data_IF_453348789275
#
_entry.id   IF_453348789275
#
_cell.length_a   1.000
_cell.length_b   1.000
_cell.length_c   1.000
_cell.angle_alpha   90.00
_cell.angle_beta   90.00
_cell.angle_gamma   90.00
#
_symmetry.space_group_name_H-M   'P 1'
#
loop_
_entity.id
_entity.type
_entity.pdbx_description
1 polymer ?
#
# COMPACT_ATOMS: atom_id res chain seq x y z
N UNK A 1 6.79 4.80 -9.98
CA UNK A 1 5.87 4.81 -9.16
C UNK A 1 5.74 4.08 -7.95
N UNK A 2 6.29 2.83 -8.35
CA UNK A 2 6.48 1.90 -6.85
C UNK A 2 7.94 1.56 -6.15
N UNK A 3 8.45 2.94 -6.66
CA UNK A 3 10.40 2.58 -6.44
C UNK A 3 10.65 2.04 -5.34
N UNK A 4 9.99 3.41 -4.40
CA UNK A 4 10.81 2.82 -3.23
C UNK A 4 9.83 1.86 -2.06
N UNK A 5 9.01 1.40 -2.72
CA UNK A 5 8.29 -0.16 -1.97
C UNK A 5 9.12 -1.29 -2.76
N UNK A 6 9.59 -0.99 -3.63
CA UNK A 6 10.75 -1.93 -4.16
C UNK A 6 11.60 -2.22 -3.42
N UNK A 7 12.23 -1.42 -3.48
CA UNK A 7 13.64 -1.03 -2.22
C UNK A 7 13.21 -1.54 -1.44
N UNK A 8 12.22 -1.56 -0.18
CA UNK A 8 11.87 -1.98 0.52
C UNK A 8 11.69 -3.74 0.72
N UNK A 9 11.00 -4.04 -0.15
CA UNK A 9 10.84 -5.54 -0.62
C UNK A 9 12.73 -5.82 -0.60
N UNK A 10 13.58 -5.08 -1.09
CA UNK A 10 15.26 -5.68 -1.40
C UNK A 10 15.66 -5.90 0.21
N UNK A 11 15.27 -4.91 0.89
CA UNK A 11 16.02 -4.82 2.25
C UNK A 11 15.40 -5.42 3.27
N UNK A 12 14.12 -5.74 2.93
CA UNK A 12 13.42 -5.93 4.36
C UNK A 12 12.71 -7.38 4.01
N UNK A 13 13.12 -8.38 3.99
CA UNK A 13 12.53 -9.89 4.05
C UNK A 13 11.04 -9.90 4.57
N UNK A 14 10.75 -9.21 5.61
CA UNK A 14 9.27 -9.63 6.24
C UNK A 14 8.33 -8.15 4.97
N UNK A 15 9.02 -7.54 4.19
CA UNK A 15 7.90 -6.63 3.48
C UNK A 15 7.30 -7.37 2.79
N UNK A 16 7.52 -8.68 2.49
CA UNK A 16 7.49 -9.69 1.86
C UNK A 16 5.95 -10.99 2.24
N UNK A 17 6.15 -11.02 3.67
CA UNK A 17 5.22 -11.14 4.62
C UNK A 17 3.61 -11.33 3.69
N UNK A 18 2.45 -12.21 4.06
CA UNK A 18 1.38 -12.07 3.82
C UNK A 18 1.16 -11.04 4.57
N UNK A 19 0.91 -11.07 5.97
CA UNK A 19 0.33 -9.81 6.41
C UNK A 19 0.30 -8.26 5.93
N UNK A 20 2.17 -8.35 5.77
CA UNK A 20 2.64 -7.16 5.64
C UNK A 20 1.39 -6.47 4.16
N UNK A 21 2.05 -7.59 2.96
CA UNK A 21 1.33 -7.31 1.86
C UNK A 21 -0.11 -7.30 1.74
N UNK A 22 -0.99 -7.51 2.66
CA UNK A 22 -2.03 -7.32 3.02
C UNK A 22 -2.90 -6.24 3.10
N UNK A 23 -2.17 -5.87 4.68
CA UNK A 23 -1.88 -4.38 5.08
C UNK A 23 -1.72 -3.32 4.04
N UNK A 24 -0.58 -3.45 3.23
CA UNK A 24 -0.57 -2.40 2.42
C UNK A 24 -1.89 -2.57 1.02
N UNK A 25 -1.74 -3.75 0.44
CA UNK A 25 -2.83 -3.80 -0.26
C UNK A 25 -4.52 -3.20 0.20
N UNK A 26 -4.73 -3.43 1.75
CA UNK A 26 -5.70 -2.76 2.05
C UNK A 26 -5.91 -1.26 1.87
N UNK A 27 -4.68 -0.59 2.48
CA UNK A 27 -3.86 0.58 2.73
C UNK A 27 -4.40 0.96 1.21
N UNK A 28 -3.81 1.09 0.04
CA UNK A 28 -3.88 1.28 -1.30
C UNK A 28 -4.83 1.61 -1.47
N UNK A 29 -5.93 -0.10 -1.61
CA UNK A 29 -7.29 0.55 -1.73
C UNK A 29 -8.20 1.24 -1.40
N UNK A 30 -8.11 1.38 0.21
CA UNK A 30 -8.95 2.55 0.95
C UNK A 30 -8.99 3.87 0.22
N UNK A 31 -7.19 4.37 0.40
CA UNK A 31 -6.66 5.10 -0.04
C UNK A 31 -7.31 5.57 -1.52
N UNK A 32 -6.37 4.51 -2.54
CA UNK A 32 -5.86 5.31 -3.52
C UNK A 32 -7.23 4.73 -4.48
N UNK A 33 -7.75 3.95 -4.33
CA UNK A 33 -8.86 2.92 -5.14
C UNK A 33 -9.67 3.76 -5.07
N UNK A 34 -10.73 3.69 -3.19
CA UNK A 34 -11.61 4.14 -3.34
C UNK A 34 -12.40 5.83 -3.26
N UNK A 35 -11.08 6.16 -2.50
CA UNK A 35 -10.18 7.98 -2.75
C UNK A 35 -10.39 8.69 -1.53
N UNK A 36 -10.58 7.54 -0.07
CA UNK A 36 -10.76 8.29 1.47
C UNK A 36 -9.44 9.01 1.50
N UNK A 37 -9.17 10.30 1.58
CA UNK A 37 -8.31 11.50 1.32
C UNK A 37 -8.03 11.99 2.84
N UNK A 38 -9.14 11.47 3.82
CA UNK A 38 -9.26 12.46 5.03
C UNK A 38 -8.79 11.32 5.73
N UNK A 39 -9.09 10.61 6.03
CA UNK A 39 -8.70 8.79 6.78
C UNK A 39 -7.34 9.00 7.15
N UNK A 40 -6.72 8.95 8.53
CA UNK A 40 -5.36 8.75 8.26
C UNK A 40 -5.08 7.20 7.61
N UNK A 41 -3.72 7.68 7.39
CA UNK A 41 -2.82 6.04 7.01
C UNK A 41 -2.71 5.56 8.44
N UNK A 42 -2.67 3.98 8.50
CA UNK A 42 -2.16 3.17 9.18
C UNK A 42 -0.75 3.53 10.03
N UNK A 43 -0.50 3.17 10.90
CA UNK A 43 0.82 3.55 12.13
C UNK A 43 0.81 1.84 11.94
N UNK A 44 0.47 0.50 11.76
CA UNK A 44 1.62 -1.11 11.54
C UNK A 44 0.93 -1.24 10.41
N UNK A 45 1.96 -1.88 10.28
CA UNK A 45 1.44 -3.01 9.01
C UNK A 45 2.16 -4.50 8.81
N UNK A 46 1.89 -4.55 10.80
CA UNK A 46 2.71 -5.96 10.67
C UNK A 46 3.99 -6.43 10.42
N UNK A 47 5.05 -4.96 10.27
CA UNK A 47 6.55 -5.18 10.22
C UNK A 47 6.92 -5.69 11.52
N UNK A 48 8.07 -6.26 11.33
CA UNK A 48 9.00 -6.05 12.96
C UNK A 48 9.59 -5.01 13.39
N UNK A 49 9.32 -3.90 13.38
CA UNK A 49 10.21 -2.70 13.55
C UNK A 49 9.14 -1.35 13.61
N UNK A 50 9.26 -0.79 14.19
CA UNK A 50 9.04 0.68 14.24
C UNK A 50 9.46 1.39 12.87
N UNK A 51 10.67 1.10 13.35
CA UNK A 51 11.34 1.85 11.70
C UNK A 51 10.63 1.17 10.29
N UNK A 52 10.62 0.19 10.09
CA UNK A 52 9.69 -0.62 9.18
C UNK A 52 8.35 -0.13 9.08
N UNK A 53 7.42 -0.21 9.75
CA UNK A 53 6.02 0.53 9.34
C UNK A 53 6.47 1.98 9.40
N UNK A 54 6.78 2.57 9.87
CA UNK A 54 7.03 3.92 9.32
C UNK A 54 7.77 4.01 7.50
N UNK A 55 8.93 3.67 7.51
CA UNK A 55 9.06 3.55 6.18
C UNK A 55 8.24 3.38 5.22
N UNK A 56 6.82 2.11 5.45
CA UNK A 56 6.12 1.61 4.18
C UNK A 56 5.02 2.63 4.56
N UNK A 57 5.04 3.40 5.70
CA UNK A 57 3.74 4.35 5.81
C UNK A 57 3.62 5.61 5.21
N UNK A 58 5.62 5.78 5.29
CA UNK A 58 5.88 7.38 4.04
C UNK A 58 5.77 6.87 2.94
N UNK A 59 5.90 6.05 2.40
CA UNK A 59 5.91 5.55 0.85
C UNK A 59 4.52 5.46 0.68
N UNK A 60 3.48 4.69 1.26
CA UNK A 60 1.94 5.11 1.01
C UNK A 60 1.48 6.58 0.96
N UNK A 61 2.25 7.67 1.88
CA UNK A 61 1.51 8.82 1.72
C UNK A 61 2.24 9.54 0.61
N UNK A 62 3.72 9.33 -0.04
CA UNK A 62 4.18 9.87 -0.78
C UNK A 62 3.61 9.28 -2.32
N UNK A 63 3.53 8.06 -1.85
CA UNK A 63 2.51 7.76 -3.65
C UNK A 63 0.88 8.23 -3.84
N UNK A 64 0.56 8.30 -2.63
CA UNK A 64 -0.98 8.51 -2.59
C UNK A 64 -0.70 10.71 -2.74
N UNK A 65 0.41 11.13 -2.35
CA UNK A 65 0.40 12.65 -2.81
C UNK A 65 0.63 13.02 -4.27
N UNK A 66 1.56 11.99 -5.24
CA UNK A 66 1.79 12.24 -6.25
C UNK A 66 0.81 11.84 -7.14
N UNK A 67 0.14 10.81 -6.92
CA UNK A 67 -0.47 10.25 -7.96
C UNK A 67 -2.04 10.75 -7.41
N UNK A 68 -2.31 11.71 -6.50
CA UNK A 68 -3.97 12.28 -6.19
C UNK A 68 -4.53 13.06 -7.12
N UNK A 69 -3.72 13.79 -8.16
CA UNK A 69 -4.23 14.91 -9.01
C UNK A 69 -4.37 14.07 -10.07
N UNK A 70 -3.70 13.41 -10.54
CA UNK A 70 -3.57 12.33 -11.42
C UNK A 70 -4.97 11.57 -11.98
N UNK A 71 -5.17 10.73 -10.53
CA UNK A 71 -6.30 9.69 -10.54
C UNK A 71 -7.68 10.70 -10.00
N UNK A 72 -7.64 11.96 -9.96
CA UNK A 72 -8.57 12.45 -9.60
C UNK A 72 -9.62 12.84 -10.53
N UNK A 73 -9.32 12.40 -11.61
CA UNK A 73 -10.67 12.40 -13.03
C UNK A 73 -10.88 10.51 -13.34
N UNK A 74 -10.26 9.92 -12.67
CA UNK A 74 -10.60 8.79 -12.57
C UNK A 74 -11.45 7.96 -11.59
N UNK A 75 -12.71 7.36 -11.65
CA UNK A 75 -13.52 6.66 -11.25
C UNK A 75 -12.99 5.81 -10.26
N UNK A 76 -13.61 5.96 -8.91
CA UNK A 76 -13.08 5.51 -7.75
C UNK A 76 -13.49 3.80 -8.46
N UNK A 77 -13.09 2.84 -7.33
CA UNK A 77 -13.05 1.48 -7.55
C UNK A 77 -12.21 0.72 -9.00
N UNK A 78 -12.87 -0.32 -9.56
CA UNK A 78 -12.34 -1.14 -9.98
C UNK A 78 -11.24 -0.41 -11.58
N UNK A 79 -11.55 1.04 -12.05
CA UNK A 79 -10.66 1.63 -12.94
C UNK A 79 -9.46 2.32 -12.27
N UNK A 80 -9.23 2.68 -10.69
CA UNK A 80 -8.09 3.17 -10.08
C UNK A 80 -7.01 1.70 -9.69
N UNK A 81 -8.21 0.26 -9.50
CA UNK A 81 -7.09 -0.46 -9.15
C UNK A 81 -6.60 -1.19 -9.82
N UNK A 82 -7.01 -1.19 -11.30
CA UNK A 82 -6.47 -1.57 -12.67
C UNK A 82 -5.09 -0.51 -13.28
N UNK A 83 -4.91 0.90 -12.79
CA UNK A 83 -4.08 1.64 -12.68
C UNK A 83 -2.58 1.08 -11.66
N UNK A 84 -2.92 0.38 -10.69
CA UNK A 84 -2.32 0.06 -9.74
C UNK A 84 -1.86 -1.28 -10.29
N UNK A 85 -2.40 -2.10 -10.78
CA UNK A 85 -2.27 -3.35 -11.58
C UNK A 85 -1.16 -3.14 -13.08
N UNK A 86 -1.41 -2.20 -13.32
CA UNK A 86 -0.47 -2.02 -14.73
C UNK A 86 0.17 -2.62 -15.11
N UNK A 87 0.49 -3.78 -16.03
CA UNK A 87 1.46 -4.75 -15.99
C UNK A 87 2.81 -4.17 -16.33
N UNK A 88 2.61 -2.59 -17.02
CA UNK A 88 3.43 -1.74 -17.72
C UNK A 88 4.17 -1.18 -16.88
N UNK A 89 4.17 -1.16 -15.53
CA UNK A 89 4.67 -0.20 -14.07
C UNK A 89 4.75 -1.41 -13.47
N UNK A 90 6.66 -0.73 -13.18
CA UNK A 90 7.27 -1.69 -12.50
C UNK A 90 8.19 -0.82 -11.05
N UNK A 91 8.69 -1.52 -10.23
CA UNK A 91 9.32 -0.12 -9.38
C UNK A 91 11.18 -0.94 -10.00
N UNK A 92 11.68 -0.04 -9.74
CA UNK A 92 13.12 0.17 -9.81
C UNK A 92 13.84 -1.36 -9.48
N UNK A 93 13.13 -2.28 -9.32
CA UNK A 93 14.14 -3.55 -8.84
C UNK A 93 13.19 -4.79 -9.39
N UNK A 94 12.08 -4.10 -10.56
CA UNK A 94 12.05 -4.76 -11.44
C UNK A 94 10.78 -5.45 -11.14
N UNK A 95 9.95 -5.16 -9.66
CA UNK A 95 9.32 -6.36 -9.76
C UNK A 95 7.66 -5.16 -9.62
N UNK A 96 6.66 -6.09 -9.93
CA UNK A 96 5.37 -5.50 -10.29
C UNK A 96 4.53 -5.36 -9.21
N UNK A 97 3.56 -4.96 -9.18
CA UNK A 97 2.19 -4.64 -8.24
C UNK A 97 1.68 -6.12 -8.04
N UNK A 98 1.36 -6.99 -8.79
CA UNK A 98 0.96 -8.37 -8.23
C UNK A 98 2.21 -9.29 -7.56
N UNK A 99 3.13 -9.12 -7.94
CA UNK A 99 4.56 -9.43 -7.06
C UNK A 99 4.43 -9.14 -5.43
N UNK A 100 4.36 -7.68 -5.64
CA UNK A 100 4.72 -7.06 -4.73
C UNK A 100 3.64 -7.58 -3.50
N UNK A 101 1.83 -7.19 -3.89
CA UNK A 101 0.87 -7.29 -3.43
C UNK A 101 -0.05 -7.93 -3.93
N UNK A 102 -0.26 -8.85 -4.89
CA UNK A 102 -1.02 -9.96 -5.77
C UNK A 102 -1.69 -9.41 -6.55
N UNK A 103 -2.71 -9.85 -6.99
CA UNK A 103 -3.25 -9.45 -8.12
C UNK A 103 -5.06 -9.62 -8.20
N UNK A 104 -5.89 -8.73 -8.36
CA UNK A 104 -7.14 -9.06 -7.97
C UNK A 104 -7.75 -8.55 -9.43
N UNK A 105 -9.18 -9.48 -10.01
CA UNK A 105 -9.97 -8.65 -10.34
C UNK A 105 -11.62 -7.71 -9.88
N UNK A 106 -11.25 -7.56 -9.00
CA UNK A 106 -12.18 -6.70 -8.08
C UNK A 106 -11.57 -6.24 -7.06
N UNK A 107 -11.95 -4.99 -6.90
CA UNK A 107 -11.09 -4.07 -5.80
C UNK A 107 -11.69 -4.69 -4.36
N UNK A 108 -11.08 -5.13 -3.60
CA UNK A 108 -11.99 -5.28 -1.54
C UNK A 108 -12.89 -3.71 -1.34
N UNK A 109 -13.81 -4.25 -0.92
CA UNK A 109 -15.03 -3.75 -0.38
C UNK A 109 -14.17 -2.13 -0.04
N UNK A 110 -14.96 -1.51 0.07
CA UNK A 110 -15.14 -0.06 0.77
C UNK A 110 -15.13 0.10 1.92
N UNK A 111 -14.31 -1.06 2.95
CA UNK A 111 -14.75 -0.87 4.10
C UNK A 111 -13.25 -0.36 5.15
N UNK A 112 -13.78 0.48 6.28
CA UNK A 112 -12.67 1.18 7.22
C UNK A 112 -11.79 -0.33 7.39
N UNK A 113 -10.18 0.38 7.42
CA UNK A 113 -9.10 -0.02 7.61
C UNK A 113 -9.36 -0.95 8.99
N UNK A 114 -8.61 -2.11 9.55
CA UNK A 114 -8.88 -2.45 10.38
C UNK A 114 -8.18 -1.72 11.97
N UNK A 115 -9.00 -1.37 13.24
CA UNK A 115 -8.54 -0.92 13.89
C UNK A 115 -6.99 -1.17 14.85
N UNK A 116 -6.57 -2.75 14.54
CA UNK A 116 -5.25 -2.44 15.26
C UNK A 116 -4.20 -2.23 14.35
N UNK A 117 -4.77 -1.68 12.87
CA UNK A 117 -3.65 -1.02 12.08
C UNK A 117 -3.16 0.06 12.66
N UNK A 118 -4.44 0.65 13.64
CA UNK A 118 -4.00 2.34 14.09
C UNK A 118 -3.96 2.22 15.45
N UNK A 119 -3.47 0.80 15.93
CA UNK A 119 -2.85 0.81 17.48
C UNK A 119 -1.54 0.80 16.92
N UNK A 120 -0.29 1.20 18.32
CA UNK A 120 0.31 1.62 18.67
C UNK A 120 1.15 -0.06 18.78
N UNK A 121 2.14 -0.37 17.62
CA UNK A 121 2.43 -1.69 17.94
C UNK A 121 3.52 -1.93 18.75
N UNK A 122 3.07 -3.22 19.47
CA UNK A 122 4.57 -4.22 20.49
C UNK A 122 5.48 -4.23 19.64
N UNK A 123 7.00 -3.57 19.79
CA UNK A 123 7.42 -4.87 19.16
C UNK A 123 8.92 -5.23 20.27
N UNK A 124 9.38 -6.68 19.84
CA UNK A 124 10.04 -7.27 20.81
C UNK A 124 11.40 -6.23 20.54
N UNK A 125 12.09 -6.10 21.50
CA UNK A 125 13.50 -5.39 21.77
C UNK A 125 14.75 -6.41 21.42
#
# INVERSE_FOLDING_TARGET
MFDELGTLADEYDEFTDTDVREAVHMTLTRHFVWGEREEPLPVSYGMRSAEGDALIRTNIEEFLRWTFEEVSRIPPGKPRLMLLQDPDIQAANGMRYDELFGHRDEPLPNTPLAADMFALPQYDE
#
